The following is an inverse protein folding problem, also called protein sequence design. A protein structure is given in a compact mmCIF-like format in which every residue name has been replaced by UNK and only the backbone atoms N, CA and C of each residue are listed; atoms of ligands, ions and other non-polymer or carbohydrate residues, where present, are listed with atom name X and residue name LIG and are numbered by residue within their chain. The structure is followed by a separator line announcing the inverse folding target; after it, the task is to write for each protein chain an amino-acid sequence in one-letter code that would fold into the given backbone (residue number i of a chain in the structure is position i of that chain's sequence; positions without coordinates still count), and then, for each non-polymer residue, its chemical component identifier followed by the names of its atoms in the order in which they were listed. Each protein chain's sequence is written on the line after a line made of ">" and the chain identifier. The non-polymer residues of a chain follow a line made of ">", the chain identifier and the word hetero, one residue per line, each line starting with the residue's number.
data_IF_606235226671
#
_entry.id   IF_606235226671
#
_cell.length_a   1.000
_cell.length_b   1.000
_cell.length_c   1.000
_cell.angle_alpha   90.00
_cell.angle_beta   90.00
_cell.angle_gamma   90.00
#
_symmetry.space_group_name_H-M   'P 1'
#
loop_
_entity.id
_entity.type
_entity.pdbx_description
1 polymer ?
#
# COMPACT_ATOMS: atom_id res chain seq x y z
N UNK A 1 -22.11 -13.10 -2.81
CA UNK A 1 -23.70 -13.23 -2.86
C UNK A 1 -24.33 -13.61 -1.37
N UNK A 2 -23.39 -14.69 -0.38
CA UNK A 2 -23.49 -14.66 1.00
C UNK A 2 -23.77 -13.74 1.90
N UNK A 3 -22.29 -13.11 1.44
CA UNK A 3 -22.42 -12.09 2.44
C UNK A 3 -23.15 -10.57 1.72
N UNK A 4 -23.93 -10.28 0.72
CA UNK A 4 -24.68 -9.70 0.46
C UNK A 4 -26.40 -10.01 1.45
N UNK A 5 -26.38 -11.34 1.51
CA UNK A 5 -27.46 -11.77 1.91
C UNK A 5 -27.96 -11.87 3.69
N UNK A 6 -26.62 -11.55 4.27
CA UNK A 6 -26.46 -11.94 5.82
C UNK A 6 -26.17 -10.43 6.09
N UNK A 7 -25.33 -9.63 5.29
CA UNK A 7 -24.76 -7.97 6.37
C UNK A 7 -25.77 -7.25 5.75
N UNK A 8 -26.86 -7.25 4.59
CA UNK A 8 -27.87 -6.55 4.14
C UNK A 8 -28.77 -6.81 4.09
N UNK A 9 -29.37 -7.99 3.46
CA UNK A 9 -30.93 -8.36 3.40
C UNK A 9 -31.71 -9.03 4.52
N UNK A 10 -30.72 -9.82 5.14
CA UNK A 10 -31.57 -9.97 6.79
C UNK A 10 -31.69 -8.65 8.04
N UNK A 11 -30.24 -7.86 8.34
CA UNK A 11 -30.72 -6.96 8.90
C UNK A 11 -31.79 -5.99 8.57
N UNK A 12 -31.84 -5.64 7.22
CA UNK A 12 -32.96 -4.45 6.61
C UNK A 12 -34.35 -5.53 6.56
N UNK A 13 -34.68 -6.57 6.91
CA UNK A 13 -36.09 -7.23 6.95
C UNK A 13 -36.25 -7.48 8.85
N UNK A 14 -35.61 -7.54 9.30
CA UNK A 14 -35.06 -7.21 10.92
C UNK A 14 -35.81 -5.40 10.67
N UNK A 15 -35.29 -4.70 10.72
CA UNK A 15 -35.67 -3.04 10.42
C UNK A 15 -37.19 -2.81 10.50
N UNK A 16 -37.56 -3.14 9.04
CA UNK A 16 -39.29 -3.08 9.21
C UNK A 16 -39.82 -4.04 10.03
N UNK A 17 -39.30 -5.42 10.60
CA UNK A 17 -39.88 -5.97 11.23
C UNK A 17 -40.45 -5.36 12.33
N UNK A 18 -39.32 -4.85 13.67
CA UNK A 18 -39.15 -4.42 14.82
C UNK A 18 -39.77 -2.74 14.79
N UNK A 19 -40.16 -2.51 13.44
CA UNK A 19 -40.59 -1.52 13.33
C UNK A 19 -40.84 -0.34 14.36
N UNK A 20 -39.91 0.49 14.88
CA UNK A 20 -39.98 1.58 15.75
C UNK A 20 -40.23 1.39 17.04
N UNK A 21 -39.33 0.45 17.44
CA UNK A 21 -39.10 -0.24 19.24
C UNK A 21 -37.72 -0.21 19.50
N UNK A 22 -37.04 -0.67 20.59
CA UNK A 22 -35.87 -0.57 21.18
C UNK A 22 -35.06 -1.41 20.18
N UNK A 23 -35.93 -2.68 19.08
CA UNK A 23 -34.94 -3.36 18.51
C UNK A 23 -34.75 -2.55 17.13
N UNK A 24 -35.29 -2.14 16.67
CA UNK A 24 -34.93 -1.43 15.09
C UNK A 24 -33.27 0.17 15.80
N UNK A 25 -33.53 0.14 16.94
CA UNK A 25 -31.94 0.90 17.04
C UNK A 25 -31.00 0.12 17.03
N UNK A 26 -31.19 -1.17 17.59
CA UNK A 26 -30.17 -2.18 17.76
C UNK A 26 -29.66 -2.95 16.27
N UNK A 27 -30.55 -3.02 15.20
CA UNK A 27 -30.30 -3.25 14.06
C UNK A 27 -29.38 -2.15 12.93
N UNK A 28 -29.86 -1.27 13.62
CA UNK A 28 -29.32 0.04 12.95
C UNK A 28 -27.92 0.16 13.43
N UNK A 29 -27.40 0.10 14.70
CA UNK A 29 -26.16 0.09 15.16
C UNK A 29 -25.54 -0.86 14.56
N UNK A 30 -26.04 -2.28 14.35
CA UNK A 30 -25.29 -3.10 13.97
C UNK A 30 -24.74 -3.05 12.37
N UNK A 31 -26.17 -2.14 11.51
CA UNK A 31 -25.48 -1.87 10.66
C UNK A 31 -24.33 -0.91 10.86
N UNK A 32 -24.43 -0.05 11.55
CA UNK A 32 -23.17 0.80 11.19
C UNK A 32 -21.59 0.47 12.03
N UNK A 33 -22.09 -0.24 12.49
CA UNK A 33 -20.99 -1.79 12.67
C UNK A 33 -19.89 -2.28 11.70
N UNK A 34 -21.15 -2.88 11.21
CA UNK A 34 -21.15 -3.46 9.89
C UNK A 34 -20.09 -2.85 9.07
N UNK A 35 -20.62 -1.61 8.32
CA UNK A 35 -20.58 -0.49 7.64
C UNK A 35 -19.23 0.10 8.44
N UNK A 36 -18.73 0.03 9.34
CA UNK A 36 -17.99 0.93 9.89
C UNK A 36 -16.71 -0.47 9.75
N UNK A 37 -16.84 -1.75 9.86
CA UNK A 37 -15.42 -2.44 10.06
C UNK A 37 -15.60 -3.49 8.73
N UNK A 38 -16.08 -2.93 7.39
CA UNK A 38 -16.38 -3.38 6.15
C UNK A 38 -15.08 -2.35 5.55
N UNK A 39 -14.55 -2.74 4.59
CA UNK A 39 -13.54 -2.33 3.66
C UNK A 39 -14.15 -1.49 2.84
N UNK A 40 -15.67 -1.66 2.58
CA UNK A 40 -15.88 0.13 1.44
C UNK A 40 -16.11 1.03 2.64
N UNK A 41 -15.73 1.41 4.08
CA UNK A 41 -16.01 2.72 4.33
C UNK A 41 -14.58 3.21 3.73
N UNK A 42 -13.13 2.61 3.66
CA UNK A 42 -12.09 3.32 3.65
C UNK A 42 -12.54 4.16 2.24
N UNK A 43 -13.28 3.99 1.78
CA UNK A 43 -13.73 4.39 -0.22
C UNK A 43 -14.09 6.21 0.23
N UNK A 44 -14.64 6.12 1.58
CA UNK A 44 -15.17 7.27 1.91
C UNK A 44 -14.22 8.49 2.78
N UNK A 45 -12.86 7.87 2.99
CA UNK A 45 -12.23 8.70 3.40
C UNK A 45 -10.66 9.28 2.52
N UNK A 46 -10.69 10.82 2.17
CA UNK A 46 -9.97 10.99 1.13
C UNK A 46 -8.36 11.01 1.67
N UNK A 47 -7.67 10.72 2.72
CA UNK A 47 -6.33 10.30 2.47
C UNK A 47 -6.04 8.50 2.22
N UNK A 48 -7.09 7.99 2.16
CA UNK A 48 -7.24 6.15 1.64
C UNK A 48 -6.97 6.59 0.07
N UNK A 49 -8.22 7.73 -0.66
CA UNK A 49 -7.47 7.90 -2.40
C UNK A 49 -6.32 8.54 -2.50
N UNK A 50 -5.50 9.88 -1.79
CA UNK A 50 -4.27 9.59 -2.02
C UNK A 50 -3.39 8.75 -1.69
N UNK A 51 -3.57 7.60 -0.90
CA UNK A 51 -2.51 6.51 -0.63
C UNK A 51 -2.79 5.58 -2.15
N UNK A 52 -3.91 5.64 -2.10
CA UNK A 52 -4.38 4.71 -3.27
C UNK A 52 -3.89 4.67 -4.94
N UNK A 53 -3.66 6.73 -5.03
CA UNK A 53 -3.10 7.32 -6.19
C UNK A 53 -1.46 6.61 -5.76
N UNK A 54 -1.03 7.18 -4.85
CA UNK A 54 0.17 7.15 -4.51
C UNK A 54 0.79 5.47 -5.03
N UNK A 55 0.13 4.70 -4.59
CA UNK A 55 0.60 2.58 -5.19
C UNK A 55 -0.21 2.80 -6.65
N UNK A 56 -0.78 3.35 -7.39
CA UNK A 56 -1.44 3.17 -8.65
C UNK A 56 0.14 3.60 -9.46
N UNK A 57 0.96 4.57 -8.86
CA UNK A 57 2.33 4.69 -9.55
C UNK A 57 2.96 2.89 -9.65
N UNK A 58 2.78 2.65 -9.22
CA UNK A 58 3.80 1.06 -9.52
C UNK A 58 3.15 0.59 -10.25
N UNK A 59 1.91 0.89 -10.86
CA UNK A 59 1.39 -0.23 -12.09
C UNK A 59 1.80 0.57 -13.58
N UNK A 60 2.48 1.69 -13.28
CA UNK A 60 3.08 2.84 -14.30
C UNK A 60 4.58 2.14 -15.30
N UNK A 61 4.63 2.09 -16.73
CA UNK A 61 6.08 1.37 -16.99
C UNK A 61 6.88 2.09 -16.44
N UNK A 62 8.35 0.99 -16.29
CA UNK A 62 9.35 1.56 -15.36
C UNK A 62 9.80 1.96 -16.53
N UNK A 63 9.54 4.05 -16.55
CA UNK A 63 10.50 4.63 -17.23
C UNK A 63 10.86 5.64 -16.27
N UNK A 64 11.51 6.87 -17.22
CA UNK A 64 11.58 8.30 -16.24
C UNK A 64 10.67 8.64 -15.27
N UNK A 65 9.80 8.96 -16.19
CA UNK A 65 8.41 9.46 -16.11
C UNK A 65 8.04 9.20 -14.92
N UNK A 66 7.61 7.41 -14.45
CA UNK A 66 7.29 7.02 -13.63
C UNK A 66 8.38 7.28 -12.68
N UNK A 67 9.57 7.31 -12.31
CA UNK A 67 10.56 7.74 -11.49
C UNK A 67 10.54 9.02 -11.18
N UNK A 68 10.79 10.22 -11.60
CA UNK A 68 10.74 10.92 -11.50
C UNK A 68 9.01 11.31 -10.83
N UNK A 69 7.82 10.92 -11.22
CA UNK A 69 6.69 11.55 -10.02
C UNK A 69 6.95 10.50 -8.82
N UNK A 70 7.52 9.42 -9.10
CA UNK A 70 8.00 8.60 -7.50
C UNK A 70 8.54 9.62 -6.77
N UNK A 71 9.62 9.94 -7.01
CA UNK A 71 10.53 11.12 -6.58
C UNK A 71 10.36 12.23 -6.46
N UNK A 72 9.31 12.69 -7.09
CA UNK A 72 9.21 14.01 -6.44
C UNK A 72 8.06 14.18 -5.16
N UNK A 73 7.59 13.37 -4.63
CA UNK A 73 7.11 12.90 -3.66
C UNK A 73 7.86 13.34 -2.54
N UNK A 74 9.40 13.16 -2.37
CA UNK A 74 10.36 13.39 -1.48
C UNK A 74 11.12 14.63 -1.98
N UNK A 75 10.28 15.17 -3.01
CA UNK A 75 10.92 16.92 -3.20
C UNK A 75 12.61 16.47 -3.77
N UNK A 76 12.50 15.76 -4.68
CA UNK A 76 13.72 15.33 -5.49
C UNK A 76 13.29 14.47 -6.69
N UNK A 77 14.28 14.78 -8.00
CA UNK A 77 14.07 13.99 -9.06
C UNK A 77 15.69 13.29 -9.26
N UNK A 78 15.75 12.66 -10.62
CA UNK A 78 16.55 11.35 -11.18
C UNK A 78 17.93 12.44 -10.90
N UNK A 79 17.59 13.48 -11.20
CA UNK A 79 18.96 14.46 -11.56
C UNK A 79 19.71 14.75 -10.55
N UNK A 80 18.94 15.09 -9.25
CA UNK A 80 19.44 15.76 -8.19
C UNK A 80 19.57 14.78 -6.84
N UNK A 81 18.70 13.76 -7.20
CA UNK A 81 19.02 12.25 -6.21
C UNK A 81 20.37 12.31 -5.80
N UNK A 82 20.46 12.10 -4.46
CA UNK A 82 21.90 12.02 -3.33
C UNK A 82 21.88 10.25 -4.19
N UNK A 83 22.88 9.89 -4.94
CA UNK A 83 23.17 8.77 -5.02
C UNK A 83 24.34 7.79 -4.08
N UNK A 84 25.09 9.12 -3.49
CA UNK A 84 26.29 8.17 -2.87
C UNK A 84 25.34 7.70 -1.16
N UNK A 85 24.31 8.66 -0.67
CA UNK A 85 23.54 8.21 0.41
C UNK A 85 22.71 6.87 0.04
N UNK A 86 22.31 7.38 -0.94
CA UNK A 86 21.29 5.89 -1.32
C UNK A 86 22.02 4.53 -1.30
N UNK A 87 23.52 4.62 -2.31
CA UNK A 87 24.68 3.53 -2.08
C UNK A 87 24.96 3.11 -1.12
N UNK A 88 24.96 3.99 0.62
CA UNK A 88 25.32 3.63 1.57
C UNK A 88 23.93 2.69 2.27
N UNK A 89 22.81 2.56 1.79
CA UNK A 89 22.00 1.62 2.76
C UNK A 89 21.73 -0.10 1.32
N UNK A 90 22.41 -0.02 0.32
CA UNK A 90 22.22 -0.97 -0.38
C UNK A 90 22.21 -2.59 -0.20
N UNK A 91 21.48 -3.38 -0.65
CA UNK A 91 22.01 -4.55 0.21
C UNK A 91 21.82 -6.13 -1.17
N UNK A 92 22.38 -6.85 -1.36
CA UNK A 92 22.16 -7.85 -2.62
C UNK A 92 20.84 -8.51 -2.25
N UNK A 93 19.91 -8.65 -3.23
CA UNK A 93 18.59 -9.37 -3.40
C UNK A 93 18.96 -10.81 -3.60
N UNK A 94 18.75 -11.62 -2.07
CA UNK A 94 18.88 -13.10 -2.51
C UNK A 94 17.80 -14.14 -3.46
N UNK A 95 17.94 -15.19 -3.56
CA UNK A 95 17.12 -15.73 -3.99
C UNK A 95 15.51 -16.25 -3.62
N UNK A 96 15.41 -16.25 -2.68
CA UNK A 96 14.62 -16.24 -1.71
C UNK A 96 13.97 -15.43 -2.13
N UNK A 97 13.73 -13.85 -2.22
CA UNK A 97 13.01 -12.52 -2.59
C UNK A 97 11.68 -13.13 -3.70
N UNK A 98 10.95 -12.42 -3.17
CA UNK A 98 10.06 -13.04 -4.33
C UNK A 98 10.10 -12.07 -5.29
N UNK A 99 10.99 -10.74 -5.61
CA UNK A 99 10.93 -10.15 -6.44
C UNK A 99 13.04 -10.30 -7.10
N UNK A 100 13.22 -11.41 -6.70
CA UNK A 100 14.74 -12.01 -7.37
C UNK A 100 14.55 -12.29 -8.83
N UNK A 101 15.15 -11.39 -9.94
CA UNK A 101 15.29 -11.96 -10.96
C UNK A 101 16.74 -12.24 -11.61
N UNK A 102 17.39 -12.94 -11.89
CA UNK A 102 18.68 -13.55 -12.12
C UNK A 102 19.46 -12.42 -13.16
N UNK A 103 20.61 -11.37 -13.19
CA UNK A 103 20.35 -10.67 -14.33
C UNK A 103 19.97 -9.24 -14.60
N UNK A 104 18.90 -9.62 -13.59
CA UNK A 104 17.70 -8.09 -13.59
C UNK A 104 17.41 -7.56 -12.43
N UNK A 105 17.43 -8.15 -10.95
CA UNK A 105 17.28 -7.69 -9.83
C UNK A 105 18.24 -8.26 -9.00
N UNK A 106 19.39 -8.17 -8.35
CA UNK A 106 20.10 -8.53 -8.50
C UNK A 106 20.78 -7.52 -6.54
N UNK A 107 20.36 -6.10 -6.71
CA UNK A 107 20.71 -5.29 -5.79
C UNK A 107 19.87 -4.50 -5.64
N UNK A 108 19.16 -4.11 -4.47
CA UNK A 108 18.23 -3.02 -3.96
C UNK A 108 18.76 -1.97 -2.92
N UNK A 109 17.63 -0.89 -3.15
CA UNK A 109 17.85 0.38 -2.21
C UNK A 109 17.25 0.87 -1.99
N UNK A 110 16.88 1.82 -0.60
CA UNK A 110 15.95 2.51 -0.61
C UNK A 110 15.87 3.88 -0.26
N UNK A 111 14.97 4.87 -0.12
CA UNK A 111 15.58 6.03 0.32
C UNK A 111 15.03 5.58 1.70
N UNK A 112 15.39 6.94 2.59
CA UNK A 112 14.46 7.34 3.58
C UNK A 112 13.32 7.64 3.47
N UNK A 113 12.46 6.58 3.96
CA UNK A 113 10.94 6.63 4.39
C UNK A 113 10.66 8.36 4.92
N UNK A 114 9.65 8.88 4.42
CA UNK A 114 8.99 10.05 4.55
C UNK A 114 7.48 9.79 4.65
N UNK A 115 7.28 10.46 6.24
CA UNK A 115 5.83 10.25 6.20
C UNK A 115 5.20 12.02 5.58
N UNK A 116 4.21 11.20 4.69
CA UNK A 116 3.21 12.70 3.88
C UNK A 116 2.08 13.21 4.90
N UNK A 117 1.44 12.70 5.72
CA UNK A 117 0.42 12.60 6.55
C UNK A 117 0.31 11.65 7.85
N UNK A 118 -0.46 12.16 8.96
CA UNK A 118 -0.69 11.42 9.83
C UNK A 118 -1.50 9.98 10.13
N UNK A 119 -1.90 9.26 8.58
CA UNK A 119 -1.85 8.52 8.39
C UNK A 119 -1.07 7.27 6.80
N UNK A 120 -0.22 8.69 6.15
CA UNK A 120 0.41 7.77 5.02
C UNK A 120 1.93 8.20 5.47
N UNK A 121 2.60 6.61 4.95
CA UNK A 121 3.71 6.66 5.18
C UNK A 121 4.17 6.37 3.65
N UNK A 122 5.54 6.93 3.44
CA UNK A 122 6.00 6.19 2.26
C UNK A 122 7.39 5.96 2.01
N UNK A 123 8.15 5.42 1.05
CA UNK A 123 9.42 4.70 0.76
C UNK A 123 9.39 3.81 -0.51
N UNK A 124 10.82 4.58 -1.26
CA UNK A 124 10.88 4.50 -2.80
C UNK A 124 11.84 3.02 -2.53
N UNK A 125 11.66 2.35 -3.50
CA UNK A 125 12.24 1.10 -3.43
C UNK A 125 13.09 1.02 -4.51
N UNK A 126 14.57 0.85 -5.47
CA UNK A 126 14.92 0.65 -6.29
C UNK A 126 15.81 -0.51 -6.63
N UNK A 127 15.64 -1.25 -7.84
CA UNK A 127 16.24 -2.47 -8.07
C UNK A 127 17.30 -2.14 -9.20
N UNK A 128 18.20 -2.79 -9.32
CA UNK A 128 19.29 -2.88 -10.14
C UNK A 128 20.01 -4.43 -10.60
N UNK A 129 20.14 -4.42 -11.51
CA UNK A 129 21.47 -5.92 -11.63
C UNK A 129 23.31 -5.02 -11.50
N UNK A 130 23.15 -3.94 -11.26
CA UNK A 130 24.85 -3.61 -10.55
C UNK A 130 24.95 -3.36 -9.34
N UNK A 131 25.99 -3.45 -9.05
CA UNK A 131 26.19 -3.27 -7.96
C UNK A 131 26.32 -1.69 -7.01
N UNK A 132 26.55 -0.59 -8.11
CA UNK A 132 26.04 0.61 -7.79
C UNK A 132 25.60 1.16 -8.54
N UNK A 133 24.13 1.65 -7.67
CA UNK A 133 23.54 1.88 -8.27
C UNK A 133 23.12 3.86 -8.62
N UNK A 134 23.04 3.96 -9.52
CA UNK A 134 22.49 5.26 -10.53
C UNK A 134 21.74 5.31 -11.25
N UNK A 135 21.60 6.45 -11.58
CA UNK A 135 20.19 6.43 -12.89
C UNK A 135 20.36 6.40 -13.92
N UNK A 136 21.38 5.56 -14.42
CA UNK A 136 21.73 5.05 -15.68
C UNK A 136 20.57 3.59 -15.93
N UNK A 137 21.48 3.20 -14.48
CA UNK A 137 21.27 1.22 -14.50
C UNK A 137 20.18 0.46 -13.73
N UNK A 138 18.87 1.55 -13.16
CA UNK A 138 17.87 1.60 -12.60
C UNK A 138 17.00 0.58 -13.37
N UNK A 139 16.76 -0.68 -13.08
CA UNK A 139 15.64 -1.80 -13.87
C UNK A 139 14.45 -1.54 -13.77
N UNK A 140 14.21 -1.06 -12.10
CA UNK A 140 12.81 -1.06 -11.89
C UNK A 140 12.77 -0.48 -10.18
N UNK A 141 12.12 1.21 -10.63
CA UNK A 141 11.33 1.64 -9.21
C UNK A 141 10.45 1.28 -8.74
N UNK A 142 9.97 1.31 -7.67
CA UNK A 142 8.34 1.10 -7.09
C UNK A 142 8.28 1.96 -6.17
N UNK A 143 7.23 2.40 -5.43
CA UNK A 143 6.95 3.35 -4.04
C UNK A 143 6.20 2.13 -3.39
N UNK A 144 6.32 2.08 -2.42
CA UNK A 144 5.96 1.08 -1.22
C UNK A 144 5.29 2.60 -0.50
N UNK A 145 3.93 2.48 0.23
CA UNK A 145 3.34 3.15 1.17
C UNK A 145 2.34 2.72 2.06
N UNK A 146 2.38 2.72 3.26
CA UNK A 146 1.81 2.38 4.27
C UNK A 146 0.42 3.19 4.70
N UNK A 147 -0.82 2.77 4.64
CA UNK A 147 -1.86 3.51 5.58
C UNK A 147 -2.64 2.63 6.30
N UNK A 148 -2.24 4.12 7.75
CA UNK A 148 -2.98 3.53 8.90
C UNK A 148 -4.31 3.99 8.63
N UNK A 149 -5.63 2.96 9.23
CA UNK A 149 -6.85 3.05 8.28
C UNK A 149 -7.64 3.75 10.02
N UNK A 150 -6.91 3.69 11.25
CA UNK A 150 -7.13 4.25 12.34
C UNK A 150 -8.56 3.21 12.70
N UNK A 151 -8.28 1.87 13.01
CA UNK A 151 -9.35 0.84 13.33
C UNK A 151 -8.81 0.25 14.48
N UNK A 152 -8.82 -0.21 14.76
CA UNK A 152 -8.57 -0.53 16.23
C UNK A 152 -9.62 -2.51 16.41
N UNK A 153 -9.06 -3.41 16.22
CA UNK A 153 -9.11 -4.66 16.93
C UNK A 153 -8.61 -5.30 17.61
N UNK A 154 -9.23 -6.27 18.79
CA UNK A 154 -8.47 -6.85 19.85
C UNK A 154 -7.44 -7.90 19.04
N UNK A 155 -6.43 -7.91 19.87
CA UNK A 155 -5.40 -8.61 19.04
C UNK A 155 -4.44 -9.59 20.36
N UNK A 156 -3.83 -10.68 20.16
CA UNK A 156 -2.57 -11.44 20.88
C UNK A 156 -2.89 -12.37 21.58
N UNK A 157 -2.34 -13.34 22.27
CA UNK A 157 -2.88 -14.41 22.79
C UNK A 157 -2.27 -14.49 24.06
N UNK A 158 -2.72 -15.64 24.58
CA UNK A 158 -2.50 -16.22 26.15
C UNK A 158 -0.81 -16.79 25.78
N UNK A 159 -0.50 -15.78 27.01
CA UNK A 159 1.30 -15.56 27.04
C UNK A 159 2.06 -14.18 26.75
N UNK A 160 0.97 -13.78 25.84
CA UNK A 160 1.34 -12.30 25.27
C UNK A 160 0.71 -11.23 25.56
N UNK A 161 -0.55 -11.53 25.82
CA UNK A 161 -1.63 -10.39 26.77
C UNK A 161 -2.50 -9.85 25.64
N UNK A 162 -3.71 -9.19 25.95
CA UNK A 162 -4.46 -8.91 25.06
C UNK A 162 -4.06 -7.07 25.02
N UNK A 163 -4.20 -7.12 23.30
CA UNK A 163 -3.74 -5.09 22.81
C UNK A 163 -4.52 -4.83 21.75
N UNK A 164 -4.59 -3.86 21.83
CA UNK A 164 -5.68 -3.00 20.83
C UNK A 164 -4.26 -3.27 19.41
N UNK A 165 -4.51 -3.54 18.19
CA UNK A 165 -3.56 -3.35 17.24
C UNK A 165 -4.48 -2.34 16.24
N UNK A 166 -4.09 -1.94 15.49
CA UNK A 166 -4.14 -1.07 13.90
C UNK A 166 -4.08 -1.82 13.03
N UNK A 167 -5.33 -2.06 11.85
CA UNK A 167 -5.03 -2.13 11.04
C UNK A 167 -4.55 -1.20 9.91
N UNK A 168 -3.83 -1.97 9.21
CA UNK A 168 -2.60 -1.30 8.35
C UNK A 168 -2.94 -1.88 6.72
N UNK A 169 -2.99 -0.93 5.89
CA UNK A 169 -2.92 -1.35 4.32
C UNK A 169 -1.44 -0.99 3.74
N UNK A 170 -0.58 -1.50 2.99
CA UNK A 170 0.23 -1.63 2.01
C UNK A 170 -0.17 -1.35 0.91
N UNK A 171 0.57 -0.76 -0.37
CA UNK A 171 0.31 -0.74 -1.93
C UNK A 171 0.19 -2.31 -2.89
N UNK A 172 0.48 -3.26 -1.92
CA UNK A 172 -0.05 -4.61 -2.18
C UNK A 172 -0.98 -4.75 -2.23
N UNK A 173 -2.10 -4.33 -1.10
CA UNK A 173 -3.46 -4.38 -1.18
C UNK A 173 -4.40 -3.78 -2.05
N UNK A 174 -4.19 -2.54 -2.74
CA UNK A 174 -4.39 -1.79 -3.34
C UNK A 174 -4.27 -1.83 -4.58
N UNK A 175 -2.99 -2.15 -5.22
CA UNK A 175 -2.46 -1.86 -6.71
C UNK A 175 -1.47 -2.72 -7.01
N UNK A 176 -1.61 -3.15 -8.51
CA UNK A 176 -0.60 -4.27 -8.74
C UNK A 176 0.65 -3.63 -8.92
N UNK A 177 1.49 -4.17 -8.62
CA UNK A 177 2.82 -4.24 -9.06
C UNK A 177 3.46 -4.41 -11.16
N UNK A 178 3.78 -3.30 -11.60
CA UNK A 178 4.50 -3.81 -12.88
C UNK A 178 5.76 -4.78 -12.37
N UNK A 179 5.87 -5.25 -13.11
CA UNK A 179 7.29 -6.43 -12.68
C UNK A 179 8.47 -6.25 -14.57
N UNK A 180 8.01 -5.48 -14.96
CA UNK A 180 8.64 -5.83 -16.66
C UNK A 180 9.71 -4.70 -16.01
N UNK A 181 11.10 -4.62 -16.56
CA UNK A 181 11.96 -3.57 -15.95
C UNK A 181 11.86 -2.91 -17.40
N UNK A 182 13.22 -1.73 -17.24
CA UNK A 182 13.29 -0.40 -18.07
C UNK A 182 13.86 -1.33 -18.89
N UNK A 183 13.57 -0.61 -20.21
CA UNK A 183 13.76 -0.99 -21.39
C UNK A 183 13.34 -2.41 -22.39
N UNK A 184 12.31 -3.13 -21.25
CA UNK A 184 11.64 -4.51 -21.96
C UNK A 184 10.77 -4.56 -22.99
N UNK A 185 10.09 -2.97 -23.38
CA UNK A 185 9.12 -2.57 -24.64
C UNK A 185 9.60 -1.68 -25.73
N UNK A 186 10.98 -1.96 -25.80
CA UNK A 186 11.85 -1.31 -26.54
C UNK A 186 11.27 0.76 -26.44
N UNK A 187 11.31 1.22 -25.87
CA UNK A 187 11.22 2.44 -25.86
C UNK A 187 12.46 3.06 -26.57
N UNK A 188 12.21 3.22 -27.63
CA UNK A 188 13.03 3.61 -29.28
C UNK A 188 12.44 5.20 -29.01
#
# INVERSE_FOLDING_TARGET
>A
MLAIIFFIIIPLVLFFYFKYNIGSIIVILSLLFIFYYTPYSFYLEPSFWQFRRICKLNELPNNEEKYNKILSYFDTDLDILDWEELNGRKWKVTKEHGFYRQGIYEYATTNKGKQLNSRTSIIAAFLSNESKINHYNINQMSIGATWHTKRYYPAGNEGSGFRWSEETLGCVDVAKKNYEPKGANNEK
#
